data_IF_515560308021
#
_entry.id   IF_515560308021
#
_cell.length_a   1.000
_cell.length_b   1.000
_cell.length_c   1.000
_cell.angle_alpha   90.00
_cell.angle_beta   90.00
_cell.angle_gamma   90.00
#
_symmetry.space_group_name_H-M   'P 1'
#
loop_
_entity.id
_entity.type
_entity.pdbx_description
1 polymer ?
#
# COMPACT_ATOMS: atom_id res chain seq x y z
N UNK A 1 30.31 7.66 -8.32
CA UNK A 1 29.18 7.50 -7.58
C UNK A 1 29.81 6.67 -6.39
N UNK A 2 29.62 6.71 -5.29
CA UNK A 2 30.56 5.99 -4.05
C UNK A 2 29.29 4.69 -4.12
N UNK A 3 30.01 3.51 -4.41
CA UNK A 3 28.95 1.76 -3.89
C UNK A 3 28.88 1.62 -2.54
N UNK A 4 28.82 2.58 -2.04
CA UNK A 4 28.38 2.51 -0.32
C UNK A 4 26.57 2.18 -0.71
N UNK A 5 26.22 2.52 -1.48
CA UNK A 5 24.51 2.24 -1.98
C UNK A 5 23.92 1.33 -2.08
N UNK A 6 24.99 -0.23 -2.62
CA UNK A 6 24.93 -1.33 -3.08
C UNK A 6 24.34 -2.78 -1.83
N UNK A 7 24.84 -1.94 -0.62
CA UNK A 7 24.63 -2.98 0.61
C UNK A 7 23.10 -3.13 1.39
N UNK A 8 22.13 -2.79 0.85
CA UNK A 8 20.85 -2.57 1.26
C UNK A 8 19.97 -3.84 0.57
N UNK A 9 20.45 -4.19 -0.62
CA UNK A 9 19.77 -5.42 -1.32
C UNK A 9 20.02 -6.55 -1.29
N UNK A 10 18.92 -7.12 -0.50
CA UNK A 10 18.90 -9.06 -0.13
C UNK A 10 20.00 -9.44 -0.88
N UNK A 11 19.84 -9.61 -2.15
CA UNK A 11 21.17 -10.23 -2.82
C UNK A 11 22.43 -9.78 -2.42
N UNK A 12 22.64 -8.46 -2.25
CA UNK A 12 24.37 -8.09 -1.12
C UNK A 12 24.18 -8.19 0.14
N UNK A 13 23.12 -9.11 0.55
CA UNK A 13 23.34 -9.40 2.29
C UNK A 13 22.47 -7.88 3.56
N UNK A 14 21.94 -7.04 2.02
CA UNK A 14 20.93 -6.21 3.33
C UNK A 14 19.37 -6.78 3.20
N UNK A 15 18.49 -5.89 3.91
CA UNK A 15 17.02 -6.13 4.35
C UNK A 15 15.94 -6.16 3.16
N UNK A 16 16.62 -5.08 2.03
CA UNK A 16 15.79 -4.90 1.33
C UNK A 16 15.48 -6.50 0.10
N UNK A 17 14.26 -6.70 0.39
CA UNK A 17 13.50 -7.73 -0.08
C UNK A 17 12.81 -7.42 -1.91
N UNK A 18 12.17 -6.47 -1.75
CA UNK A 18 10.81 -6.22 -2.97
C UNK A 18 10.97 -4.62 -2.82
N UNK A 19 10.79 -4.03 -4.28
CA UNK A 19 10.62 -2.89 -4.75
C UNK A 19 9.29 -2.84 -5.44
N UNK A 20 8.42 -2.05 -4.90
CA UNK A 20 7.25 -1.30 -5.63
C UNK A 20 7.92 -0.48 -7.15
N UNK A 21 6.70 -0.61 -7.88
CA UNK A 21 6.79 -0.27 -9.39
C UNK A 21 6.01 1.03 -9.28
N UNK A 22 6.30 1.74 -9.39
CA UNK A 22 4.86 2.75 -9.39
C UNK A 22 3.90 2.61 -7.74
N UNK A 23 2.67 3.22 -7.52
CA UNK A 23 1.79 3.47 -6.78
C UNK A 23 0.10 3.78 -7.04
N UNK A 24 -0.44 2.42 -7.26
CA UNK A 24 -1.81 2.58 -7.38
C UNK A 24 -1.60 3.22 -9.10
N UNK A 25 -1.00 3.45 -9.97
CA UNK A 25 -0.96 3.91 -11.11
C UNK A 25 -2.10 3.88 -11.71
N UNK A 26 -2.67 2.67 -11.64
CA UNK A 26 -3.98 2.06 -12.85
C UNK A 26 -5.17 3.13 -12.33
N UNK A 27 -5.08 3.86 -11.04
CA UNK A 27 -5.93 4.36 -10.88
C UNK A 27 -6.01 6.21 -11.39
N UNK A 28 -4.63 6.80 -11.64
CA UNK A 28 -4.64 7.75 -12.28
C UNK A 28 -4.56 7.87 -14.24
N UNK A 29 -3.97 6.53 -14.52
CA UNK A 29 -4.01 6.31 -16.05
C UNK A 29 -3.51 4.60 -16.23
N UNK A 30 -3.56 4.57 -17.43
CA UNK A 30 -3.23 2.81 -18.24
C UNK A 30 -1.89 2.80 -19.04
N UNK A 31 -1.13 3.63 -18.89
CA UNK A 31 0.06 3.85 -20.02
C UNK A 31 1.35 2.86 -19.40
N UNK A 32 1.06 1.77 -19.81
CA UNK A 32 1.67 0.64 -19.45
C UNK A 32 3.37 0.60 -19.94
N UNK A 33 3.00 1.35 -21.25
CA UNK A 33 4.72 1.60 -21.29
C UNK A 33 5.79 2.93 -20.16
N UNK A 34 4.95 3.50 -19.77
CA UNK A 34 5.32 4.00 -18.31
C UNK A 34 6.13 3.25 -17.25
N UNK A 35 5.19 2.00 -17.21
CA UNK A 35 5.19 1.05 -16.14
C UNK A 35 6.86 0.16 -16.41
N UNK A 36 6.52 -0.02 -17.97
CA UNK A 36 7.80 -0.56 -17.96
C UNK A 36 8.77 0.39 -18.24
N UNK A 37 8.80 1.41 -18.36
CA UNK A 37 10.19 2.10 -18.55
C UNK A 37 10.78 2.62 -17.01
N UNK A 38 9.67 2.40 -15.93
CA UNK A 38 10.29 2.54 -14.54
C UNK A 38 10.68 1.29 -14.58
N UNK A 39 9.97 0.11 -14.57
CA UNK A 39 11.20 -1.39 -14.25
C UNK A 39 12.50 -1.35 -14.44
N UNK A 40 12.48 -0.92 -16.15
CA UNK A 40 13.94 -1.01 -16.66
C UNK A 40 15.06 0.20 -15.95
N UNK A 41 14.58 1.16 -15.60
CA UNK A 41 15.24 2.14 -15.49
C UNK A 41 15.56 1.45 -13.60
N UNK A 42 14.43 1.06 -12.39
CA UNK A 42 14.73 0.49 -11.66
C UNK A 42 16.19 -0.96 -11.69
N UNK A 43 15.97 -1.56 -12.27
CA UNK A 43 16.47 -2.51 -12.68
C UNK A 43 18.13 -2.00 -13.13
N UNK A 44 18.16 -0.92 -13.99
CA UNK A 44 19.43 -0.37 -14.34
C UNK A 44 19.93 0.02 -13.20
N UNK A 45 19.39 0.82 -12.48
CA UNK A 45 20.25 1.04 -11.34
C UNK A 45 20.78 0.30 -10.29
N UNK A 46 20.19 -0.72 -10.44
CA UNK A 46 20.84 -1.82 -9.80
C UNK A 46 19.91 -2.74 -9.29
N UNK A 47 18.85 -2.51 -9.08
CA UNK A 47 17.18 -3.12 -8.27
C UNK A 47 17.45 -4.48 -8.53
N UNK A 48 17.78 -5.22 -8.16
CA UNK A 48 17.76 -7.17 -8.61
C UNK A 48 16.80 -8.02 -7.62
N UNK A 49 16.09 -7.38 -6.72
CA UNK A 49 15.33 -7.81 -5.80
C UNK A 49 13.38 -7.74 -6.54
N UNK A 50 12.49 -8.70 -6.12
CA UNK A 50 11.18 -8.75 -6.65
C UNK A 50 10.70 -7.50 -6.43
N UNK A 51 10.35 -7.22 -8.15
CA UNK A 51 9.76 -6.04 -8.27
C UNK A 51 8.22 -6.34 -8.01
N UNK A 52 7.57 -5.34 -7.45
CA UNK A 52 5.49 -5.56 -7.43
C UNK A 52 5.24 -4.16 -7.72
N UNK A 53 3.75 -4.59 -7.99
CA UNK A 53 2.84 -3.00 -8.50
C UNK A 53 1.39 -3.21 -7.18
N UNK A 54 1.21 -2.17 -6.89
CA UNK A 54 -0.10 -2.01 -6.05
C UNK A 54 -1.05 -1.47 -6.49
N UNK A 55 -2.31 -1.97 -6.52
CA UNK A 55 -3.32 -1.44 -7.14
C UNK A 55 -4.40 -1.92 -6.44
N UNK A 56 -5.38 -0.97 -6.47
CA UNK A 56 -7.03 -1.57 -6.05
C UNK A 56 -7.87 -2.16 -7.45
N UNK A 57 -9.00 -2.85 -7.61
CA UNK A 57 -9.45 -3.63 -8.71
C UNK A 57 -9.79 -3.24 -10.06
N UNK A 58 -10.03 -1.76 -10.27
CA UNK A 58 -9.90 -1.07 -11.55
C UNK A 58 -9.00 -0.74 -11.83
N UNK A 59 -7.93 -0.52 -10.97
CA UNK A 59 -6.25 0.39 -11.44
C UNK A 59 -5.48 -1.28 -12.09
N UNK A 60 -5.92 -2.37 -11.73
CA UNK A 60 -5.00 -3.34 -11.46
C UNK A 60 -5.40 -3.95 -13.07
N UNK A 61 -6.87 -3.73 -12.89
CA UNK A 61 -7.55 -4.20 -14.71
C UNK A 61 -7.11 -3.38 -15.80
N UNK A 62 -6.63 -2.30 -15.22
CA UNK A 62 -6.37 -1.16 -16.79
C UNK A 62 -4.69 -1.40 -16.84
N UNK A 63 -3.80 -1.25 -16.19
CA UNK A 63 -2.55 -1.10 -15.92
C UNK A 63 -1.59 -2.29 -15.33
N UNK A 64 -1.15 -3.46 -16.12
CA UNK A 64 -0.46 -4.34 -15.78
C UNK A 64 0.72 -4.65 -16.11
N UNK A 65 1.83 -5.03 -15.66
CA UNK A 65 2.91 -4.82 -15.31
C UNK A 65 4.08 -6.17 -15.73
N UNK A 66 4.23 -7.03 -16.26
CA UNK A 66 4.63 -7.92 -16.88
C UNK A 66 6.06 -7.79 -16.07
N UNK A 67 6.44 -8.82 -15.43
CA UNK A 67 8.02 -9.37 -14.90
C UNK A 67 7.95 -8.50 -13.30
N UNK A 68 6.72 -8.37 -12.76
CA UNK A 68 6.50 -7.81 -11.46
C UNK A 68 5.25 -8.37 -10.66
N UNK A 69 5.19 -8.56 -9.14
CA UNK A 69 3.96 -8.91 -8.46
C UNK A 69 3.02 -8.45 -8.72
N UNK A 70 2.30 -8.38 -9.24
CA UNK A 70 0.58 -7.99 -8.99
C UNK A 70 0.30 -8.18 -7.24
N UNK A 71 -0.22 -7.08 -6.18
CA UNK A 71 -0.31 -7.06 -5.44
C UNK A 71 -1.93 -5.99 -5.39
N UNK A 72 -2.52 -6.17 -4.01
CA UNK A 72 -4.04 -6.01 -3.48
C UNK A 72 -4.09 -4.32 -2.42
N UNK A 73 -4.53 -3.76 -2.96
CA UNK A 73 -4.99 -2.46 -1.90
C UNK A 73 -6.52 -2.60 -1.63
N UNK A 74 -6.68 -2.82 -0.34
CA UNK A 74 -8.18 -2.64 -0.29
C UNK A 74 -8.24 -2.68 1.68
N UNK A 75 -9.33 -1.97 2.50
CA UNK A 75 -9.50 -2.37 3.54
C UNK A 75 -10.60 -3.51 4.08
N UNK A 76 -11.40 -3.22 2.69
CA UNK A 76 -12.46 -4.35 3.39
C UNK A 76 -12.37 -5.90 2.19
N UNK A 77 -12.37 -6.90 2.56
CA UNK A 77 -11.87 -8.13 2.34
C UNK A 77 -12.61 -8.52 0.92
N UNK A 78 -14.20 -8.10 1.28
CA UNK A 78 -15.13 -8.41 0.09
C UNK A 78 -14.73 -7.76 -1.27
N UNK A 79 -13.88 -6.69 -1.15
CA UNK A 79 -13.55 -5.67 -2.74
C UNK A 79 -11.83 -6.71 -2.81
N UNK A 80 -11.28 -6.97 -1.99
CA UNK A 80 -10.27 -7.65 -1.78
C UNK A 80 -10.14 -9.17 -2.57
N UNK A 81 -11.46 -9.53 -2.04
CA UNK A 81 -11.54 -11.07 -3.02
C UNK A 81 -11.36 -11.13 -4.57
N UNK A 82 -12.32 -10.07 -5.02
CA UNK A 82 -11.94 -9.88 -6.21
C UNK A 82 -11.07 -9.37 -6.99
N UNK A 83 -10.05 -8.84 -6.21
CA UNK A 83 -8.63 -8.62 -6.65
C UNK A 83 -7.80 -9.67 -6.51
N UNK A 84 -7.74 -10.88 -5.87
CA UNK A 84 -6.78 -12.11 -5.25
C UNK A 84 -7.53 -12.97 -6.47
N UNK A 85 -8.87 -13.11 -6.71
CA UNK A 85 -9.14 -14.03 -7.85
C UNK A 85 -8.86 -13.31 -9.26
N UNK A 86 -8.48 -11.96 -9.58
CA UNK A 86 -8.68 -11.35 -10.98
C UNK A 86 -6.38 -11.62 -11.13
N UNK A 87 -5.95 -11.76 -9.85
CA UNK A 87 -4.49 -11.87 -9.70
C UNK A 87 -4.57 -13.69 -9.80
N UNK A 88 -4.57 -14.48 -9.44
CA UNK A 88 -4.93 -16.05 -9.47
C UNK A 88 -5.54 -16.46 -10.43
N UNK A 89 -6.18 -15.90 -11.72
CA UNK A 89 -6.67 -15.91 -13.06
C UNK A 89 -5.77 -15.77 -14.04
N UNK A 90 -4.71 -15.06 -13.96
CA UNK A 90 -4.02 -14.53 -14.16
C UNK A 90 -2.48 -15.25 -13.86
N UNK A 91 -2.56 -15.25 -13.22
CA UNK A 91 -1.65 -16.48 -12.74
C UNK A 91 -1.52 -17.49 -11.67
N UNK A 92 -2.07 -18.39 -11.57
CA UNK A 92 -2.33 -19.31 -10.40
C UNK A 92 -1.00 -19.59 -9.69
N UNK A 93 0.09 -19.44 -10.26
CA UNK A 93 0.97 -19.20 -9.13
C UNK A 93 1.86 -18.00 -8.13
N UNK A 94 0.73 -16.95 -8.33
CA UNK A 94 1.12 -15.78 -7.71
C UNK A 94 0.95 -15.85 -6.01
N UNK A 95 1.66 -15.49 -5.71
CA UNK A 95 1.32 -15.37 -3.90
C UNK A 95 0.91 -14.27 -4.12
N UNK A 96 -0.86 -14.41 -3.02
CA UNK A 96 -1.42 -13.70 -2.63
C UNK A 96 -0.65 -12.59 -1.80
N UNK A 97 -0.96 -11.11 -1.78
CA UNK A 97 -0.26 -10.31 -1.16
C UNK A 97 -1.23 -8.31 -0.58
N UNK A 98 -1.46 -8.82 0.03
CA UNK A 98 -2.47 -6.97 0.12
C UNK A 98 -1.16 -6.27 0.41
N UNK A 99 -1.09 -5.20 -0.46
CA UNK A 99 -0.10 -4.33 -0.20
C UNK A 99 -0.05 -3.44 0.74
N UNK A 100 -1.47 -2.90 0.46
CA UNK A 100 -1.99 -1.61 1.64
C UNK A 100 -3.21 -2.40 2.23
N UNK A 101 -3.38 -2.59 3.24
CA UNK A 101 -4.94 -3.01 3.64
C UNK A 101 -4.98 -2.01 5.34
N UNK A 102 -6.05 -1.37 4.30
CA UNK A 102 -6.30 0.32 5.23
C UNK A 102 -7.00 -0.54 6.63
N UNK A 103 -6.74 -0.06 7.31
CA UNK A 103 -7.55 -0.84 9.05
C UNK A 103 -7.91 0.48 9.19
N UNK A 104 -7.38 1.69 9.04
CA UNK A 104 -7.91 3.08 9.51
C UNK A 104 -7.82 4.13 8.48
N UNK A 105 -7.68 5.10 8.67
CA UNK A 105 -7.92 6.17 7.75
C UNK A 105 -7.82 7.64 8.20
N UNK A 106 -7.41 8.64 7.30
CA UNK A 106 -7.13 9.62 7.54
C UNK A 106 -8.10 11.08 7.54
N UNK A 107 -7.81 12.04 8.37
CA UNK A 107 -8.66 13.17 8.09
C UNK A 107 -8.67 13.98 7.57
N UNK A 108 -9.22 15.50 7.14
CA UNK A 108 -9.10 16.87 6.97
C UNK A 108 -10.27 17.82 7.40
N UNK A 109 -9.39 18.40 7.55
CA UNK A 109 -9.58 20.02 8.16
C UNK A 109 -10.99 19.96 7.87
N UNK A 110 -11.92 20.28 8.80
CA UNK A 110 -13.17 20.68 9.29
C UNK A 110 -14.24 19.22 8.92
N UNK A 111 -13.99 18.49 8.58
CA UNK A 111 -14.59 17.11 8.58
C UNK A 111 -14.54 16.26 10.09
N UNK A 112 -15.57 15.78 10.46
CA UNK A 112 -15.86 14.76 11.70
C UNK A 112 -14.77 13.81 11.25
N UNK A 113 -13.51 13.78 12.16
CA UNK A 113 -12.68 12.21 12.62
C UNK A 113 -12.80 11.44 12.25
N UNK A 114 -12.78 10.74 11.18
CA UNK A 114 -13.14 9.37 10.91
C UNK A 114 -13.23 8.55 11.86
N UNK A 115 -14.34 8.05 11.61
CA UNK A 115 -15.09 7.33 12.83
C UNK A 115 -13.76 5.91 12.36
N UNK A 116 -13.19 5.73 14.30
CA UNK A 116 -12.36 4.52 14.22
C UNK A 116 -13.04 3.39 13.90
N UNK A 117 -12.41 2.33 12.73
CA UNK A 117 -13.28 1.17 12.78
C UNK A 117 -13.34 0.04 13.61
N UNK A 118 -14.78 -0.26 13.85
CA UNK A 118 -14.84 -1.19 15.04
C UNK A 118 -13.71 -2.38 14.86
N UNK A 119 -13.28 -2.76 16.38
CA UNK A 119 -11.89 -3.88 16.57
C UNK A 119 -12.76 -5.13 15.75
N UNK A 120 -13.84 -5.29 16.17
CA UNK A 120 -14.39 -6.75 15.34
C UNK A 120 -14.28 -6.56 14.00
N UNK A 121 -14.74 -4.99 12.85
CA UNK A 121 -14.36 -5.19 11.46
C UNK A 121 -13.32 -5.50 11.01
N UNK A 122 -11.87 -5.12 12.04
CA UNK A 122 -10.45 -5.45 11.50
C UNK A 122 -10.31 -6.77 11.90
N UNK A 123 -10.36 -7.32 13.25
CA UNK A 123 -10.50 -8.87 13.04
C UNK A 123 -10.89 -9.73 12.59
N UNK A 124 -12.25 -9.48 11.68
CA UNK A 124 -13.12 -10.04 11.04
C UNK A 124 -11.67 -10.37 9.32
N UNK A 125 -11.57 -9.11 8.78
CA UNK A 125 -11.28 -8.99 7.60
C UNK A 125 -9.73 -9.37 7.74
N UNK A 126 -9.14 -8.90 8.90
CA UNK A 126 -7.88 -9.67 9.08
C UNK A 126 -7.61 -11.04 8.90
N UNK A 127 -8.65 -11.35 9.40
CA UNK A 127 -9.07 -13.13 9.34
C UNK A 127 -8.93 -13.87 8.45
N UNK A 128 -9.43 -13.01 7.66
CA UNK A 128 -9.83 -13.40 5.95
C UNK A 128 -8.66 -13.51 5.11
N UNK A 129 -8.14 -12.85 5.02
CA UNK A 129 -6.98 -12.38 4.73
C UNK A 129 -6.04 -13.73 4.67
N UNK A 130 -5.73 -13.80 5.97
CA UNK A 130 -4.96 -15.05 6.90
C UNK A 130 -5.21 -16.39 6.47
N UNK A 131 -6.50 -16.43 6.45
CA UNK A 131 -7.66 -17.75 6.11
C UNK A 131 -7.36 -17.81 4.25
N UNK A 132 -6.99 -16.51 3.46
CA UNK A 132 -6.80 -17.16 1.37
C UNK A 132 -5.17 -17.33 1.95
N UNK A 133 -4.59 -17.60 3.14
CA UNK A 133 -3.15 -17.65 2.98
C UNK A 133 -2.00 -16.27 2.54
N UNK A 134 -2.46 -15.28 2.30
CA UNK A 134 -2.13 -14.09 2.26
C UNK A 134 -1.20 -13.53 2.63
N UNK A 135 -0.17 -12.44 2.31
CA UNK A 135 0.85 -11.90 2.54
C UNK A 135 0.05 -10.41 2.62
N UNK A 136 0.41 -9.83 3.81
CA UNK A 136 -0.25 -8.27 3.99
C UNK A 136 0.65 -7.67 4.42
N UNK A 137 0.40 -6.11 4.70
CA UNK A 137 1.20 -4.82 4.90
C UNK A 137 -0.12 -3.85 5.61
N UNK A 138 0.34 -3.44 6.76
CA UNK A 138 -0.57 -2.27 7.40
C UNK A 138 -0.73 -1.16 6.80
N UNK A 139 -2.03 -0.47 6.46
CA UNK A 139 -1.26 0.98 6.12
C UNK A 139 -2.38 1.12 7.35
N UNK A 140 -2.03 2.39 8.14
CA UNK A 140 -0.82 2.21 8.59
C UNK A 140 -0.28 1.13 10.15
N UNK A 141 0.11 1.00 10.13
CA UNK A 141 0.57 -0.03 11.30
C UNK A 141 1.06 1.20 12.40
N UNK A 142 2.33 2.14 11.87
CA UNK A 142 2.25 3.44 13.06
C UNK A 142 2.35 4.68 11.77
N UNK A 143 1.16 5.49 12.39
CA UNK A 143 1.16 6.87 10.96
C UNK A 143 2.03 7.94 11.32
N UNK A 144 2.03 8.34 12.48
CA UNK A 144 2.51 9.54 13.22
C UNK A 144 2.13 11.14 12.87
N UNK A 145 2.70 11.77 12.19
CA UNK A 145 2.55 13.16 11.67
C UNK A 145 3.18 13.87 10.95
N UNK A 146 2.13 14.34 10.19
CA UNK A 146 2.68 15.27 8.80
C UNK A 146 3.39 16.98 9.63
N UNK A 147 4.56 17.21 9.72
CA UNK A 147 5.02 18.16 10.02
C UNK A 147 5.54 19.33 9.23
N UNK A 148 5.14 20.34 9.42
CA UNK A 148 5.49 21.84 8.95
C UNK A 148 4.40 21.60 7.77
N UNK A 149 4.71 21.85 6.75
CA UNK A 149 4.03 22.13 5.41
C UNK A 149 4.04 20.85 4.45
N UNK A 150 3.99 19.48 4.90
CA UNK A 150 4.10 18.36 4.47
C UNK A 150 2.94 17.49 4.33
N UNK A 151 1.92 17.81 4.93
CA UNK A 151 0.46 17.43 4.91
C UNK A 151 0.06 17.39 3.33
N UNK A 152 -0.25 16.50 2.77
CA UNK A 152 -0.84 16.43 1.63
C UNK A 152 -2.23 17.24 1.42
N UNK A 153 -3.47 17.10 0.42
CA UNK A 153 -4.76 17.44 0.42
C UNK A 153 -5.61 16.53 -0.81
N UNK A 154 -6.64 16.10 -0.69
CA UNK A 154 -7.28 15.35 -1.80
C UNK A 154 -8.31 16.64 -2.53
N UNK A 155 -8.90 16.40 -3.73
CA UNK A 155 -9.25 17.35 -5.01
C UNK A 155 -10.05 16.04 -5.25
N UNK A 156 -11.64 16.38 -5.11
CA UNK A 156 -12.74 15.40 -5.56
C UNK A 156 -13.86 16.78 -6.25
N UNK A 157 -13.48 17.10 -7.87
CA UNK A 157 -14.18 18.16 -8.70
C UNK A 157 -13.48 19.46 -7.66
N UNK A 158 -14.32 19.93 -7.30
CA UNK A 158 -14.55 21.37 -6.72
C UNK A 158 -13.73 21.36 -5.66
N UNK A 159 -14.24 20.36 -4.57
CA UNK A 159 -13.66 20.70 -3.36
C UNK A 159 -11.74 19.91 -3.14
N UNK A 160 -11.35 21.00 -2.49
CA UNK A 160 -9.93 20.85 -1.88
C UNK A 160 -10.29 20.41 -0.65
N UNK A 161 -9.49 18.96 -0.02
CA UNK A 161 -9.56 18.93 1.57
C UNK A 161 -8.30 18.27 2.21
N UNK A 162 -7.78 19.36 2.43
CA UNK A 162 -6.47 19.71 3.08
C UNK A 162 -6.56 18.28 4.51
N UNK A 163 -5.48 17.96 4.48
CA UNK A 163 -5.25 16.80 5.39
C UNK A 163 -4.75 17.01 6.80
N UNK A 164 -5.25 17.01 7.90
CA UNK A 164 -4.85 17.13 9.15
C UNK A 164 -3.26 17.12 9.36
N UNK A 165 -2.74 17.82 10.54
CA UNK A 165 -1.00 17.56 11.16
C UNK A 165 -1.03 15.84 11.43
N UNK A 166 -2.40 15.55 11.98
CA UNK A 166 -2.40 14.52 12.94
C UNK A 166 -2.23 13.21 11.66
N UNK A 167 -1.44 12.44 11.74
CA UNK A 167 -1.29 11.06 10.86
C UNK A 167 -1.70 9.78 11.60
N UNK A 168 -2.40 10.06 12.62
CA UNK A 168 -1.99 8.24 14.02
C UNK A 168 -3.40 7.60 12.62
N UNK A 169 -4.51 8.14 11.70
CA UNK A 169 -4.52 7.79 11.16
C UNK A 169 -5.80 5.98 11.99
N UNK A 170 -5.49 5.87 12.97
CA UNK A 170 -5.88 4.75 13.66
C UNK A 170 -5.48 3.76 13.70
N UNK A 171 -4.04 4.48 13.69
CA UNK A 171 -3.38 3.07 13.13
C UNK A 171 -3.02 2.13 14.66
N UNK A 172 -2.25 1.01 14.64
CA UNK A 172 -2.49 -0.02 15.38
C UNK A 172 -1.32 0.30 16.64
N UNK A 173 -0.15 1.27 16.54
CA UNK A 173 0.37 1.55 17.35
C UNK A 173 0.76 2.89 17.88
N UNK A 174 0.61 3.50 18.60
CA UNK A 174 0.36 5.07 18.84
C UNK A 174 1.53 6.06 18.67
N UNK A 175 1.84 6.85 17.96
CA UNK A 175 3.52 7.31 17.43
C UNK A 175 3.55 8.35 18.79
N UNK A 176 2.61 8.82 19.78
CA UNK A 176 3.04 9.45 20.76
C UNK A 176 3.60 8.69 21.86
N UNK A 177 3.15 7.37 22.14
CA UNK A 177 3.52 6.12 23.35
C UNK A 177 4.14 5.33 23.01
N UNK A 178 4.25 5.04 21.89
CA UNK A 178 4.70 3.79 21.62
C UNK A 178 3.94 2.64 21.71
N UNK A 179 3.01 3.09 22.72
CA UNK A 179 1.91 1.73 23.00
C UNK A 179 0.76 1.19 21.72
N UNK A 180 0.46 0.41 22.06
CA UNK A 180 -0.97 -0.23 21.06
C UNK A 180 -2.51 0.31 21.40
N UNK A 181 -2.33 0.81 20.38
CA UNK A 181 -3.89 1.34 20.62
C UNK A 181 -4.77 0.07 20.93
N UNK A 182 -5.40 0.19 22.37
CA UNK A 182 -5.95 -0.53 22.59
C UNK A 182 -7.60 -0.26 21.79
N UNK A 183 -8.57 -1.43 21.27
CA UNK A 183 -9.56 -1.08 20.78
C UNK A 183 -10.43 -1.04 21.82
N UNK A 184 -10.60 0.33 22.06
CA UNK A 184 -11.67 1.17 23.17
C UNK A 184 -12.93 1.22 22.01
#
# INVERSE_FOLDING_TARGET
MDDSTLFLNHSTGGPIIAVQVENEFGTYSNEVQHLEYLRELLTKNGITELLITSDGLEGMLRATLSGALPTANFGNFNKGQKIFKAIGDSNPKYPLMVMEFWSGWFDHWGNKHHSVRSLSWFQKNFQQIINYNASFNFYMFMGGTNFGFMAGANADKDKYEPDVTSYVSHSLLSPATFQPTSGS
#
